data_IF_404794349656
#
_entry.id   IF_404794349656
#
_cell.length_a   1.000
_cell.length_b   1.000
_cell.length_c   1.000
_cell.angle_alpha   90.00
_cell.angle_beta   90.00
_cell.angle_gamma   90.00
#
_symmetry.space_group_name_H-M   'P 1'
#
loop_
_entity.id
_entity.type
_entity.pdbx_description
1 polymer ?
#
# COMPACT_ATOMS: atom_id res chain seq x y z
N UNK A 1 -12.29 16.90 -21.83
CA UNK A 1 -10.78 16.36 -21.49
C UNK A 1 -11.54 15.01 -20.76
N UNK A 2 -10.71 14.03 -21.66
CA UNK A 2 -10.73 12.79 -20.83
C UNK A 2 -9.49 12.85 -19.67
N UNK A 3 -10.35 13.31 -18.58
CA UNK A 3 -9.71 13.10 -17.34
C UNK A 3 -8.66 11.92 -16.99
N UNK A 4 -7.12 11.85 -17.23
CA UNK A 4 -6.75 10.93 -17.36
C UNK A 4 -6.27 10.76 -15.89
N UNK A 5 -6.26 11.36 -14.94
CA UNK A 5 -6.12 10.94 -13.03
C UNK A 5 -6.94 9.96 -12.82
N UNK A 6 -6.38 9.26 -11.84
CA UNK A 6 -7.01 8.25 -11.62
C UNK A 6 -7.56 8.25 -9.91
N UNK A 7 -7.16 9.87 -9.58
CA UNK A 7 -7.71 10.11 -8.35
C UNK A 7 -6.34 10.40 -7.57
N UNK A 8 -6.76 10.79 -6.34
CA UNK A 8 -5.37 10.90 -5.25
C UNK A 8 -4.66 9.95 -4.65
N UNK A 9 -3.43 9.83 -4.83
CA UNK A 9 -2.49 8.74 -3.97
C UNK A 9 -1.85 9.70 -2.78
N UNK A 10 -1.47 8.30 -2.10
CA UNK A 10 -1.46 8.37 -0.22
C UNK A 10 0.62 7.80 -0.38
N UNK A 11 1.04 8.59 0.16
CA UNK A 11 2.49 7.83 0.50
C UNK A 11 2.59 7.27 1.68
N UNK A 12 2.62 6.21 2.09
CA UNK A 12 2.51 5.54 3.54
C UNK A 12 3.70 5.70 4.35
N UNK A 13 4.72 6.17 3.79
CA UNK A 13 6.02 6.31 4.45
C UNK A 13 6.25 7.15 6.09
N UNK A 14 5.09 8.22 5.91
CA UNK A 14 5.19 9.02 6.98
C UNK A 14 4.14 8.72 7.96
N UNK A 15 3.16 7.85 7.74
CA UNK A 15 2.50 7.26 8.55
C UNK A 15 3.08 5.74 8.71
N UNK A 16 3.75 5.09 8.86
CA UNK A 16 4.13 3.39 9.11
C UNK A 16 4.63 4.12 10.37
N UNK A 17 4.19 2.75 11.25
CA UNK A 17 4.99 2.77 12.69
C UNK A 17 4.33 1.63 13.14
N UNK A 18 4.55 1.18 14.55
CA UNK A 18 4.45 -0.05 15.38
C UNK A 18 2.43 -0.33 15.74
N UNK A 19 1.67 1.60 16.00
CA UNK A 19 0.51 1.02 16.10
C UNK A 19 -0.55 0.67 15.03
N UNK A 20 -1.55 0.02 15.51
CA UNK A 20 -2.80 -0.08 14.45
C UNK A 20 -3.55 1.29 13.97
N UNK A 21 -3.81 1.84 13.09
CA UNK A 21 -3.69 0.56 11.66
C UNK A 21 -2.47 0.92 10.87
N UNK A 22 -1.61 1.56 11.29
CA UNK A 22 0.02 1.94 10.69
C UNK A 22 0.87 0.99 10.52
N UNK A 23 0.30 -0.40 11.20
CA UNK A 23 1.39 -1.22 11.75
C UNK A 23 1.37 -2.77 10.58
N UNK A 24 0.76 -2.43 9.20
CA UNK A 24 0.59 -4.05 8.50
C UNK A 24 0.09 -3.54 7.35
N UNK A 25 0.13 -3.97 6.08
CA UNK A 25 -0.55 -3.36 4.93
C UNK A 25 -1.88 -3.15 4.69
N UNK A 26 -2.99 -4.28 5.29
CA UNK A 26 -4.23 -4.47 5.08
C UNK A 26 -4.85 -3.02 5.48
N UNK A 27 -4.19 -3.34 7.07
CA UNK A 27 -4.99 -2.16 7.64
C UNK A 27 -4.64 -0.97 7.59
N UNK A 28 -3.87 -0.37 7.29
CA UNK A 28 -2.95 1.17 6.24
C UNK A 28 -3.65 1.36 4.99
N UNK A 29 -3.65 0.63 4.09
CA UNK A 29 -4.65 0.65 2.74
C UNK A 29 -6.21 0.86 3.03
N UNK A 30 -6.57 0.09 4.61
CA UNK A 30 -8.08 0.08 4.30
C UNK A 30 -8.46 1.56 4.98
N UNK A 31 -7.16 2.20 5.51
CA UNK A 31 -7.38 3.58 6.67
C UNK A 31 -7.34 4.40 5.16
N UNK A 32 -6.58 4.14 4.30
CA UNK A 32 -6.46 5.69 3.34
C UNK A 32 -7.73 5.43 1.96
N UNK A 33 -7.91 4.31 2.19
CA UNK A 33 -9.10 4.05 1.17
C UNK A 33 -10.72 4.73 2.02
N UNK A 34 -10.66 4.51 3.42
CA UNK A 34 -11.57 5.28 4.27
C UNK A 34 -11.68 6.79 4.32
N UNK A 35 -9.96 7.35 3.88
CA UNK A 35 -10.20 8.55 3.70
C UNK A 35 -10.07 9.07 2.00
N UNK A 36 -10.40 8.32 0.88
CA UNK A 36 -11.14 8.69 -0.10
C UNK A 36 -10.12 8.32 -0.75
N UNK A 37 -8.80 8.10 -0.41
CA UNK A 37 -7.76 7.96 -1.19
C UNK A 37 -7.50 6.74 -2.58
N UNK A 38 -7.06 6.83 -3.50
CA UNK A 38 -7.56 5.74 -4.71
C UNK A 38 -6.01 4.94 -5.28
N UNK A 39 -4.93 5.45 -4.65
CA UNK A 39 -4.02 4.61 -4.83
C UNK A 39 -2.63 4.71 -3.80
N UNK A 40 -1.61 3.97 -2.93
CA UNK A 40 -0.76 3.71 -2.22
C UNK A 40 0.76 3.85 -2.97
N UNK A 41 1.33 4.67 -2.38
CA UNK A 41 3.01 4.57 -2.61
C UNK A 41 3.66 3.65 -1.27
N UNK A 42 3.89 2.33 -1.60
CA UNK A 42 4.18 1.85 -0.34
C UNK A 42 6.06 1.66 -0.06
N UNK A 43 6.74 1.96 1.39
CA UNK A 43 7.87 2.44 1.92
C UNK A 43 8.33 0.76 1.55
N UNK A 44 10.03 0.41 1.24
CA UNK A 44 10.52 -0.78 0.62
C UNK A 44 11.23 -0.49 2.33
N UNK A 45 11.53 -0.08 3.16
CA UNK A 45 11.98 -0.16 4.14
C UNK A 45 11.63 -1.16 5.05
N UNK A 46 10.01 -0.59 5.55
CA UNK A 46 9.58 -1.54 5.97
C UNK A 46 9.16 -2.81 5.61
N UNK A 47 9.47 -3.72 6.09
CA UNK A 47 8.75 -5.57 5.19
C UNK A 47 8.02 -5.80 5.98
N UNK A 48 7.15 -5.16 6.97
CA UNK A 48 5.80 -5.36 7.66
C UNK A 48 4.99 -4.91 6.30
N UNK A 49 5.44 -4.02 5.58
CA UNK A 49 4.61 -3.25 4.75
C UNK A 49 4.85 -3.83 3.31
N UNK A 50 6.60 -4.12 3.24
CA UNK A 50 6.48 -4.66 1.78
C UNK A 50 7.89 -5.10 1.68
N UNK A 51 7.91 -6.28 1.51
CA UNK A 51 9.10 -7.30 1.32
C UNK A 51 9.64 -6.76 0.16
N UNK A 52 10.78 -6.09 -0.24
CA UNK A 52 11.71 -6.11 -1.51
C UNK A 52 12.23 -6.99 -1.95
N UNK A 53 13.07 -7.73 -0.91
CA UNK A 53 13.58 -9.01 -1.46
C UNK A 53 12.79 -10.24 -2.21
N UNK A 54 11.37 -10.52 -1.58
CA UNK A 54 10.81 -11.15 -1.66
C UNK A 54 9.89 -11.02 -2.94
N UNK A 55 9.40 -9.57 -3.42
CA UNK A 55 9.43 -8.79 -3.87
C UNK A 55 9.86 -9.27 -5.46
N UNK A 56 11.43 -8.79 -5.29
CA UNK A 56 12.16 -9.32 -6.46
C UNK A 56 12.58 -10.82 -7.23
N UNK A 57 11.70 -11.91 -6.07
CA UNK A 57 11.80 -13.24 -6.69
C UNK A 57 10.66 -14.01 -6.70
N UNK A 58 9.60 -13.11 -6.40
CA UNK A 58 8.48 -14.30 -6.34
C UNK A 58 6.90 -12.93 -6.83
N UNK A 59 6.90 -13.59 -7.84
CA UNK A 59 5.50 -12.73 -8.87
C UNK A 59 4.30 -12.95 -7.53
N UNK A 60 3.94 -14.16 -6.96
CA UNK A 60 2.69 -14.82 -6.30
C UNK A 60 2.90 -13.58 -4.90
N UNK A 61 3.70 -13.29 -4.54
CA UNK A 61 4.06 -12.10 -3.56
C UNK A 61 3.34 -10.75 -3.63
N UNK A 62 4.33 -10.09 -5.33
CA UNK A 62 3.92 -8.84 -5.67
C UNK A 62 2.10 -8.94 -6.39
N UNK A 63 1.72 -10.09 -6.62
CA UNK A 63 0.09 -10.45 -6.97
C UNK A 63 -0.94 -10.36 -5.23
N UNK A 64 -0.13 -10.77 -4.49
CA UNK A 64 -0.77 -10.61 -3.31
C UNK A 64 -1.12 -9.45 -2.68
N UNK A 65 0.05 -8.71 -2.71
CA UNK A 65 0.26 -6.86 -2.19
C UNK A 65 -0.94 -6.80 -3.28
N UNK A 66 -0.82 -6.78 -4.62
CA UNK A 66 -1.88 -5.89 -5.50
C UNK A 66 -3.33 -6.15 -4.49
N UNK A 67 -3.49 -7.60 -4.52
CA UNK A 67 -4.61 -8.06 -3.85
C UNK A 67 -5.35 -7.08 -3.01
N UNK A 68 -4.59 -7.15 -1.42
CA UNK A 68 -4.44 -6.54 -0.20
C UNK A 68 -4.69 -5.38 -0.53
N UNK A 69 -4.30 -4.47 -1.87
CA UNK A 69 -4.55 -3.06 -2.31
C UNK A 69 -5.89 -2.94 -2.92
N UNK A 70 -6.26 -3.75 -3.28
CA UNK A 70 -7.71 -3.84 -4.06
C UNK A 70 -8.98 -4.70 -3.26
N UNK A 71 -8.64 -4.77 -2.05
CA UNK A 71 -9.83 -4.94 -0.96
C UNK A 71 -10.92 -3.83 -0.40
#
# INVERSE_FOLDING_TARGET
>A
MPSTMKGPGLFLAQFAGDAAPFNSLPAITKWAAGLGYKGVQIPTWDSRLFDLEKAASSQAYCDEVKGICTE
#
